data_IF_953964861523
#
_entry.id   IF_953964861523
#
_cell.length_a   1.000
_cell.length_b   1.000
_cell.length_c   1.000
_cell.angle_alpha   90.00
_cell.angle_beta   90.00
_cell.angle_gamma   90.00
#
_symmetry.space_group_name_H-M   'P 1'
#
loop_
_entity.id
_entity.type
_entity.pdbx_description
1 polymer ?
#
# COMPACT_ATOMS: atom_id res chain seq x y z
N UNK A 1 -12.50 -101.13 18.25
CA UNK A 1 -12.61 -101.04 19.74
C UNK A 1 -10.69 -100.91 19.37
N UNK A 2 -9.69 -100.43 20.01
CA UNK A 2 -7.87 -100.35 19.82
C UNK A 2 -7.55 -100.86 21.18
N UNK A 3 -6.85 -101.29 21.03
CA UNK A 3 -6.03 -102.21 22.09
C UNK A 3 -4.75 -101.91 21.84
N UNK A 4 -4.04 -101.83 23.38
CA UNK A 4 -2.75 -101.19 23.36
C UNK A 4 -2.13 -103.19 23.82
N UNK A 5 -0.97 -103.06 23.41
CA UNK A 5 -0.16 -104.19 23.11
C UNK A 5 1.24 -104.52 23.14
N UNK A 6 1.86 -102.83 23.91
CA UNK A 6 3.28 -102.64 23.54
C UNK A 6 3.67 -103.40 25.04
N UNK A 7 4.29 -104.46 25.01
CA UNK A 7 5.46 -105.13 25.76
C UNK A 7 4.86 -106.40 26.30
N UNK A 8 5.31 -106.89 27.65
CA UNK A 8 5.25 -108.40 28.07
C UNK A 8 4.04 -107.87 29.62
N UNK A 9 3.58 -108.64 30.36
CA UNK A 9 3.64 -108.63 31.25
C UNK A 9 3.44 -109.86 32.26
N UNK A 10 3.52 -109.74 33.59
CA UNK A 10 4.26 -110.40 34.43
C UNK A 10 3.62 -110.63 35.97
N UNK A 11 2.98 -111.65 36.73
CA UNK A 11 2.02 -111.40 37.64
C UNK A 11 1.84 -112.75 38.28
N UNK A 12 2.03 -112.49 39.92
CA UNK A 12 2.39 -113.61 40.72
C UNK A 12 0.79 -113.92 41.28
N UNK A 13 0.48 -115.66 41.21
CA UNK A 13 -0.57 -115.72 41.83
C UNK A 13 -0.95 -115.23 42.81
N UNK A 14 -2.56 -115.00 43.38
CA UNK A 14 -2.85 -114.21 45.10
C UNK A 14 -2.21 -113.43 45.03
N UNK A 15 -1.72 -112.25 43.79
CA UNK A 15 -1.56 -111.38 43.73
C UNK A 15 -2.50 -109.86 43.30
N UNK A 16 -2.68 -108.68 43.55
CA UNK A 16 -3.31 -108.06 42.48
C UNK A 16 -2.45 -107.15 41.67
N UNK A 17 -1.03 -107.11 41.67
CA UNK A 17 -0.39 -106.65 41.08
C UNK A 17 0.41 -107.38 39.95
N UNK A 18 0.46 -106.25 38.36
CA UNK A 18 1.08 -106.47 37.62
C UNK A 18 2.45 -105.65 36.81
N UNK A 19 3.36 -106.40 37.08
CA UNK A 19 4.82 -105.69 36.26
C UNK A 19 4.62 -105.93 35.13
N UNK A 20 4.51 -104.83 34.09
CA UNK A 20 5.04 -104.36 32.22
C UNK A 20 6.77 -104.44 32.74
N UNK A 21 6.94 -105.13 31.43
CA UNK A 21 8.05 -104.26 30.58
C UNK A 21 7.81 -104.14 29.28
N UNK A 22 8.66 -103.03 29.37
CA UNK A 22 8.84 -101.71 28.30
C UNK A 22 7.01 -101.00 27.97
N UNK A 23 6.63 -101.72 28.45
CA UNK A 23 5.30 -101.21 28.78
C UNK A 23 5.43 -99.18 29.07
N UNK A 24 4.21 -98.48 28.29
CA UNK A 24 3.82 -97.20 28.50
C UNK A 24 2.52 -96.87 29.32
N UNK A 25 2.21 -97.33 30.55
CA UNK A 25 0.65 -97.40 30.46
C UNK A 25 0.31 -96.10 31.36
N UNK A 26 0.84 -94.90 31.58
CA UNK A 26 1.12 -93.73 32.44
C UNK A 26 0.60 -92.52 31.57
N UNK A 27 1.01 -92.96 30.29
CA UNK A 27 0.68 -92.35 29.00
C UNK A 27 -0.48 -91.86 28.82
N UNK A 28 -1.29 -90.71 29.07
CA UNK A 28 -2.38 -90.13 28.68
C UNK A 28 -3.04 -90.20 27.65
N UNK A 29 -1.99 -90.15 26.60
CA UNK A 29 -2.44 -90.14 25.15
C UNK A 29 -2.67 -91.77 24.84
N UNK A 30 -2.41 -92.57 25.28
CA UNK A 30 -2.67 -93.99 24.90
C UNK A 30 -3.80 -94.72 25.49
N UNK A 31 -4.58 -93.79 26.52
CA UNK A 31 -6.11 -94.39 26.86
C UNK A 31 -6.20 -95.09 27.84
N UNK A 32 -5.47 -95.64 28.50
CA UNK A 32 -5.50 -96.79 29.32
C UNK A 32 -5.71 -95.99 30.90
N UNK A 33 -6.58 -96.60 31.40
CA UNK A 33 -7.23 -96.06 32.40
C UNK A 33 -8.07 -97.11 33.50
N UNK A 34 -8.20 -96.46 34.86
CA UNK A 34 -8.60 -97.39 35.97
C UNK A 34 -10.00 -97.86 35.53
N UNK A 35 -10.42 -99.34 35.13
CA UNK A 35 -11.43 -99.41 34.76
C UNK A 35 -11.32 -100.47 33.23
N UNK A 36 -10.22 -100.34 32.38
CA UNK A 36 -9.71 -100.79 31.54
C UNK A 36 -9.74 -102.50 31.45
N UNK A 37 -9.76 -103.09 30.74
CA UNK A 37 -9.65 -104.43 30.50
C UNK A 37 -8.40 -105.13 30.60
N UNK A 38 -7.25 -105.57 31.41
CA UNK A 38 -6.47 -106.56 30.84
C UNK A 38 -6.75 -107.61 30.67
N UNK A 39 -5.99 -108.31 29.23
CA UNK A 39 -6.57 -109.62 28.75
C UNK A 39 -5.29 -110.35 28.80
N UNK A 40 -4.90 -111.29 29.54
CA UNK A 40 -3.66 -111.55 29.51
C UNK A 40 -3.60 -113.19 28.21
N UNK A 41 -3.25 -113.31 27.09
CA UNK A 41 -3.05 -114.58 26.62
C UNK A 41 -2.75 -115.73 26.83
N UNK A 42 -3.00 -116.53 26.68
CA UNK A 42 -2.70 -117.98 26.96
C UNK A 42 -2.99 -118.84 25.16
N UNK A 43 -2.39 -120.36 25.34
CA UNK A 43 -2.85 -121.06 24.42
C UNK A 43 -4.22 -121.25 24.26
N UNK A 44 -5.06 -120.51 23.42
CA UNK A 44 -6.52 -121.33 23.79
C UNK A 44 -7.42 -120.81 24.42
N UNK A 45 -7.07 -119.77 25.54
CA UNK A 45 -8.09 -119.07 26.48
C UNK A 45 -7.03 -118.07 26.49
N UNK A 46 -7.74 -116.75 27.30
CA UNK A 46 -7.16 -115.48 27.75
C UNK A 46 -8.11 -115.51 29.19
N UNK A 47 -7.21 -114.49 30.56
CA UNK A 47 -7.60 -114.34 31.81
C UNK A 47 -7.77 -112.85 31.67
N UNK A 48 -8.71 -112.44 31.84
CA UNK A 48 -9.46 -110.67 31.93
C UNK A 48 -9.25 -109.98 33.38
N UNK A 49 -8.56 -109.15 33.72
CA UNK A 49 -8.49 -108.66 34.67
C UNK A 49 -8.99 -106.81 34.54
N UNK A 50 -9.73 -106.65 35.32
CA UNK A 50 -10.36 -105.12 35.39
C UNK A 50 -9.43 -104.53 36.19
N UNK A 51 -8.19 -103.35 35.17
CA UNK A 51 -7.67 -102.96 35.93
C UNK A 51 -8.53 -101.68 37.36
N UNK A 52 -7.94 -101.70 38.91
CA UNK A 52 -8.15 -101.03 39.53
C UNK A 52 -7.38 -99.16 39.19
N UNK A 53 -6.14 -99.51 39.14
CA UNK A 53 -5.35 -98.01 39.21
C UNK A 53 -4.29 -98.75 37.93
N UNK A 54 -3.76 -97.18 37.30
CA UNK A 54 -2.35 -97.20 36.75
C UNK A 54 -1.77 -96.34 37.76
N UNK A 55 -0.99 -97.15 37.95
CA UNK A 55 0.25 -97.44 39.12
C UNK A 55 1.72 -96.42 38.87
N UNK A 56 2.05 -96.89 37.29
CA UNK A 56 3.25 -96.00 36.22
C UNK A 56 3.12 -96.83 35.21
N UNK A 57 3.63 -96.37 34.62
CA UNK A 57 4.39 -96.90 32.57
C UNK A 57 4.39 -98.29 32.73
N UNK A 58 4.68 -98.99 34.10
CA UNK A 58 5.22 -100.36 34.26
C UNK A 58 4.43 -100.92 35.70
N UNK A 59 3.48 -100.59 35.84
CA UNK A 59 2.22 -101.15 37.00
C UNK A 59 1.74 -100.64 36.94
N UNK A 60 0.79 -101.97 37.25
CA UNK A 60 -0.92 -101.89 37.44
C UNK A 60 -1.74 -102.22 38.76
N UNK A 61 -2.85 -101.53 39.55
CA UNK A 61 -3.06 -102.79 40.20
C UNK A 61 -4.59 -103.03 39.74
N UNK A 62 -4.85 -104.10 39.70
CA UNK A 62 -5.73 -105.57 39.08
C UNK A 62 -7.25 -104.83 40.49
N UNK A 63 -8.20 -105.06 40.14
CA UNK A 63 -9.89 -105.32 41.10
C UNK A 63 -9.58 -106.26 41.62
N UNK A 64 -9.06 -107.95 41.11
CA UNK A 64 -8.92 -108.81 41.80
C UNK A 64 -7.52 -109.12 41.58
N UNK A 65 -7.26 -110.50 42.82
CA UNK A 65 -6.04 -111.09 42.63
C UNK A 65 -6.26 -112.30 41.62
N UNK A 66 -4.83 -112.28 40.87
CA UNK A 66 -4.64 -113.07 39.68
C UNK A 66 -4.88 -114.72 40.30
N UNK A 67 -5.50 -115.34 39.44
CA UNK A 67 -5.59 -116.72 39.78
C UNK A 67 -4.90 -117.42 39.76
N UNK A 68 -4.09 -117.77 38.41
CA UNK A 68 -3.28 -118.42 37.42
C UNK A 68 -1.71 -117.32 37.48
N UNK A 69 -0.51 -117.81 37.91
CA UNK A 69 0.72 -116.95 37.60
C UNK A 69 0.85 -116.46 36.02
N UNK A 70 1.75 -115.61 35.53
CA UNK A 70 2.02 -115.20 34.38
C UNK A 70 3.34 -114.90 34.03
N UNK A 71 4.29 -115.12 33.29
CA UNK A 71 5.41 -114.21 33.39
C UNK A 71 5.84 -114.07 31.71
N UNK A 72 6.18 -112.87 31.50
CA UNK A 72 6.84 -111.94 29.95
C UNK A 72 5.46 -113.01 29.28
N UNK A 73 4.42 -112.46 29.52
CA UNK A 73 3.25 -112.95 28.50
C UNK A 73 2.31 -111.90 27.84
N UNK A 74 2.07 -112.10 26.59
CA UNK A 74 1.08 -110.98 25.47
C UNK A 74 0.06 -110.95 26.44
N UNK A 75 -0.01 -109.70 25.85
CA UNK A 75 -1.45 -109.07 26.56
C UNK A 75 -2.17 -108.15 25.62
N UNK A 76 -3.17 -107.78 25.56
CA UNK A 76 -4.10 -106.33 25.21
C UNK A 76 -4.72 -106.12 26.53
N UNK A 77 -4.68 -104.64 26.54
CA UNK A 77 -5.40 -103.60 26.92
C UNK A 77 -6.26 -103.07 25.83
N UNK A 78 -7.45 -103.57 26.31
CA UNK A 78 -9.40 -102.43 25.88
C UNK A 78 -9.19 -101.25 26.17
N UNK A 79 -8.39 -100.52 25.20
CA UNK A 79 -8.43 -99.09 25.65
C UNK A 79 -9.94 -98.12 25.11
N UNK A 80 -10.53 -97.10 25.39
CA UNK A 80 -11.48 -97.12 25.41
C UNK A 80 -12.02 -96.74 24.01
N UNK A 81 -12.99 -96.59 23.24
CA UNK A 81 -13.84 -96.57 21.65
C UNK A 81 -13.30 -95.02 21.58
N UNK A 82 -13.39 -94.59 20.06
CA UNK A 82 -12.74 -93.61 20.25
C UNK A 82 -13.81 -92.06 20.05
N UNK A 83 -15.19 -92.52 20.58
CA UNK A 83 -16.17 -92.06 20.67
C UNK A 83 -17.30 -91.88 22.13
N UNK A 84 -16.38 -91.83 23.24
CA UNK A 84 -17.34 -91.61 24.44
C UNK A 84 -18.33 -90.42 25.34
N UNK A 85 -18.90 -90.12 25.90
CA UNK A 85 -19.33 -88.81 26.31
C UNK A 85 -18.02 -88.28 27.46
N UNK A 86 -17.32 -89.41 28.10
CA UNK A 86 -16.29 -88.56 28.84
C UNK A 86 -14.86 -87.54 27.62
N UNK A 87 -14.57 -88.51 26.79
CA UNK A 87 -14.12 -87.96 25.82
C UNK A 87 -14.48 -86.16 25.29
N UNK A 88 -15.74 -86.28 24.82
CA UNK A 88 -16.70 -85.46 24.83
C UNK A 88 -16.48 -84.44 25.39
N UNK A 89 -16.38 -85.22 26.82
CA UNK A 89 -16.63 -83.66 27.70
C UNK A 89 -14.95 -83.14 28.41
N UNK A 90 -14.13 -84.11 27.73
CA UNK A 90 -12.67 -83.11 27.82
C UNK A 90 -12.64 -82.45 26.69
N UNK A 91 -12.98 -82.54 25.63
CA UNK A 91 -12.89 -81.77 24.68
C UNK A 91 -13.28 -80.77 24.72
N UNK A 92 -14.83 -80.75 25.49
CA UNK A 92 -15.34 -79.92 25.68
C UNK A 92 -14.97 -78.55 26.67
N UNK A 93 -14.12 -79.40 27.57
CA UNK A 93 -13.78 -78.37 28.66
C UNK A 93 -12.41 -77.77 28.26
N UNK A 94 -11.94 -78.53 27.24
CA UNK A 94 -10.53 -77.75 27.01
C UNK A 94 -10.63 -76.70 25.99
N UNK A 95 -12.04 -76.82 25.15
CA UNK A 95 -12.65 -75.66 24.12
C UNK A 95 -13.06 -74.29 25.47
N UNK A 96 -13.54 -74.50 26.49
CA UNK A 96 -14.35 -73.81 27.37
C UNK A 96 -12.47 -73.11 27.82
N UNK A 97 -11.99 -73.79 28.30
CA UNK A 97 -10.85 -73.31 29.00
C UNK A 97 -10.32 -72.21 27.73
N UNK A 98 -10.47 -72.47 26.50
CA UNK A 98 -9.48 -71.78 25.49
C UNK A 98 -10.03 -70.67 25.15
N UNK A 99 -11.85 -70.53 25.27
CA UNK A 99 -12.69 -69.72 25.08
C UNK A 99 -12.38 -68.53 25.93
N UNK A 100 -12.29 -69.01 27.56
CA UNK A 100 -12.37 -68.04 28.80
C UNK A 100 -10.87 -67.08 29.00
N UNK A 101 -10.07 -67.93 28.31
CA UNK A 101 -8.88 -67.02 28.05
C UNK A 101 -8.80 -65.89 27.07
N UNK A 102 -9.79 -66.17 25.83
CA UNK A 102 -9.92 -65.17 25.36
C UNK A 102 -11.18 -63.92 25.61
N UNK A 103 -12.19 -64.52 25.99
CA UNK A 103 -12.61 -63.90 27.00
C UNK A 103 -12.16 -62.96 28.12
N UNK A 104 -11.19 -62.96 28.49
CA UNK A 104 -10.48 -62.87 30.06
C UNK A 104 -9.64 -61.38 29.40
N UNK A 105 -9.00 -62.37 28.06
CA UNK A 105 -8.10 -60.78 27.36
C UNK A 105 -8.98 -59.55 27.03
N UNK A 106 -10.32 -60.12 26.19
CA UNK A 106 -11.40 -58.90 25.73
C UNK A 106 -11.81 -58.05 26.80
N UNK A 107 -11.75 -58.67 28.00
CA UNK A 107 -12.29 -57.85 29.41
C UNK A 107 -11.23 -57.26 29.61
N UNK A 108 -10.27 -57.11 29.90
CA UNK A 108 -8.79 -57.03 29.92
C UNK A 108 -8.69 -55.40 29.54
N UNK A 109 -9.20 -55.94 28.11
CA UNK A 109 -9.06 -54.77 26.95
C UNK A 109 -10.18 -53.32 27.03
N UNK A 110 -11.20 -53.98 27.19
CA UNK A 110 -12.07 -52.78 27.44
C UNK A 110 -12.63 -52.05 28.89
N UNK A 111 -11.84 -53.20 29.78
CA UNK A 111 -12.46 -52.49 31.48
C UNK A 111 -10.89 -52.14 32.05
N UNK A 112 -9.62 -52.33 31.47
CA UNK A 112 -8.38 -52.28 32.03
C UNK A 112 -7.91 -51.05 31.66
N UNK A 113 -7.25 -50.33 32.75
CA UNK A 113 -6.46 -48.87 33.05
C UNK A 113 -5.04 -49.44 32.27
N UNK A 114 -4.40 -48.57 31.35
CA UNK A 114 -2.96 -48.54 31.37
C UNK A 114 -2.65 -49.90 30.32
N UNK A 115 -1.49 -49.90 29.60
CA UNK A 115 -0.89 -51.30 29.14
C UNK A 115 -1.21 -52.60 29.79
N UNK A 116 -2.07 -53.28 28.92
CA UNK A 116 -2.80 -55.16 29.40
C UNK A 116 -1.70 -55.58 28.25
N UNK A 117 -1.60 -56.73 28.54
CA UNK A 117 -0.53 -57.87 27.96
C UNK A 117 -1.35 -58.68 28.09
N UNK A 118 -1.52 -58.86 26.61
CA UNK A 118 -2.70 -60.02 25.93
C UNK A 118 -1.41 -61.74 25.46
N UNK A 119 -2.05 -62.61 25.90
CA UNK A 119 -1.28 -64.04 25.65
C UNK A 119 -2.13 -64.63 24.68
N UNK A 120 -1.40 -65.11 23.62
CA UNK A 120 -2.29 -66.22 22.40
C UNK A 120 -2.18 -67.48 22.83
N UNK A 121 -3.95 -68.19 23.53
CA UNK A 121 -3.05 -69.19 23.91
C UNK A 121 -3.21 -70.25 23.05
N UNK A 122 -2.65 -70.37 22.30
CA UNK A 122 -1.82 -71.46 20.96
C UNK A 122 -0.94 -71.48 21.18
N UNK A 123 0.07 -70.06 20.74
CA UNK A 123 1.74 -70.20 21.11
C UNK A 123 2.17 -69.37 22.34
N UNK A 124 1.77 -69.42 22.97
CA UNK A 124 2.18 -68.82 24.27
C UNK A 124 2.42 -67.12 24.32
N UNK A 125 2.56 -66.84 23.11
CA UNK A 125 2.75 -65.11 22.77
C UNK A 125 2.08 -64.41 23.00
N UNK A 126 3.03 -63.15 23.77
CA UNK A 126 2.21 -62.11 24.26
C UNK A 126 2.83 -60.80 23.80
N UNK A 127 1.51 -59.82 23.97
CA UNK A 127 1.95 -58.60 23.01
C UNK A 127 1.33 -57.55 24.49
N UNK A 128 2.09 -56.74 24.55
CA UNK A 128 2.02 -55.43 25.36
C UNK A 128 1.51 -53.98 24.94
N UNK A 129 0.13 -54.23 25.16
CA UNK A 129 -1.13 -53.15 24.24
C UNK A 129 -1.52 -51.74 25.33
N UNK A 130 -1.83 -50.75 25.09
CA UNK A 130 -2.80 -49.92 25.93
C UNK A 130 -4.33 -50.63 26.40
N UNK A 131 -5.10 -50.95 27.06
CA UNK A 131 -6.42 -51.10 27.40
C UNK A 131 -6.89 -49.51 26.68
N UNK A 132 -8.17 -49.97 26.05
CA UNK A 132 -9.02 -49.26 25.34
C UNK A 132 -9.38 -47.71 26.34
N UNK A 133 -9.48 -47.94 27.51
CA UNK A 133 -9.64 -46.37 28.55
C UNK A 133 -7.78 -45.92 28.62
N UNK A 134 -7.08 -46.56 27.96
CA UNK A 134 -5.20 -45.60 28.17
C UNK A 134 -5.40 -45.49 26.72
N UNK A 135 -5.90 -45.48 25.50
CA UNK A 135 -5.84 -45.04 24.30
C UNK A 135 -5.89 -44.34 24.03
N UNK A 136 -5.41 -42.76 23.61
CA UNK A 136 -5.09 -41.17 23.79
C UNK A 136 -6.53 -41.14 23.26
N UNK A 137 -7.25 -40.33 24.25
CA UNK A 137 -8.35 -39.39 24.38
C UNK A 137 -8.79 -38.46 22.82
N UNK A 138 -9.52 -38.07 22.57
CA UNK A 138 -9.67 -36.88 21.32
C UNK A 138 -8.91 -35.58 22.30
N UNK A 139 -8.92 -36.08 23.79
CA UNK A 139 -8.47 -34.27 24.18
C UNK A 139 -7.11 -34.43 24.22
N UNK A 140 -6.83 -35.69 24.39
CA UNK A 140 -5.17 -35.61 24.76
C UNK A 140 -4.31 -35.30 22.51
N UNK A 141 -5.33 -35.81 21.63
CA UNK A 141 -4.76 -35.34 20.66
C UNK A 141 -4.79 -33.73 20.80
N UNK A 142 -5.36 -32.63 21.67
CA UNK A 142 -5.63 -31.71 21.50
C UNK A 142 -4.49 -30.69 21.87
N UNK A 143 -4.01 -31.58 22.69
CA UNK A 143 -2.54 -31.26 23.69
C UNK A 143 -1.61 -31.17 22.59
N UNK A 144 -1.40 -32.14 22.00
CA UNK A 144 -0.31 -32.37 20.85
C UNK A 144 -0.41 -31.57 19.76
N UNK A 145 -2.08 -30.64 19.50
CA UNK A 145 -1.77 -29.90 18.80
C UNK A 145 -1.43 -28.38 19.10
N UNK A 146 -1.08 -28.19 19.73
CA UNK A 146 -0.25 -26.87 20.68
C UNK A 146 1.53 -27.46 20.26
N UNK A 147 1.64 -27.53 19.07
CA UNK A 147 2.64 -27.40 18.45
C UNK A 147 3.95 -26.12 18.91
N UNK A 148 4.55 -26.46 19.70
CA UNK A 148 5.94 -25.31 19.88
C UNK A 148 6.99 -25.96 19.23
N UNK A 149 7.27 -24.59 18.73
CA UNK A 149 8.12 -24.26 17.77
C UNK A 149 8.29 -24.55 16.69
N UNK A 150 7.98 -24.09 15.81
CA UNK A 150 8.12 -24.55 13.98
C UNK A 150 7.24 -25.17 13.62
N UNK A 151 6.19 -25.18 13.28
CA UNK A 151 5.11 -25.87 12.45
C UNK A 151 5.51 -26.45 11.01
N UNK A 152 5.32 -27.21 10.60
CA UNK A 152 5.76 -27.78 9.13
C UNK A 152 4.49 -28.43 8.90
N UNK A 153 3.48 -27.44 8.24
CA UNK A 153 2.07 -28.34 8.36
C UNK A 153 2.06 -28.35 6.65
N UNK A 154 1.48 -29.41 6.20
CA UNK A 154 1.64 -29.50 4.61
C UNK A 154 0.01 -29.29 4.26
N UNK A 155 0.00 -29.07 2.80
CA UNK A 155 -1.68 -28.67 2.37
C UNK A 155 -1.85 -27.08 2.91
N UNK A 156 -3.01 -26.53 2.47
CA UNK A 156 -3.76 -25.52 3.02
C UNK A 156 -4.63 -25.45 4.29
N UNK A 157 -4.42 -24.27 4.88
CA UNK A 157 -4.85 -24.08 6.46
C UNK A 157 -6.03 -23.01 5.96
N UNK A 158 -7.12 -23.92 6.43
CA UNK A 158 -8.69 -23.01 6.76
C UNK A 158 -9.11 -22.69 7.67
N UNK A 159 -9.85 -21.50 7.73
CA UNK A 159 -10.27 -21.16 9.05
C UNK A 159 -11.68 -20.79 8.66
N UNK A 160 -12.53 -22.02 8.81
CA UNK A 160 -13.96 -21.95 8.44
C UNK A 160 -14.94 -21.15 9.35
N UNK A 161 -14.92 -20.78 10.78
CA UNK A 161 -15.84 -20.04 11.91
C UNK A 161 -15.50 -19.09 11.57
N UNK A 162 -16.41 -17.64 11.58
CA UNK A 162 -16.69 -16.81 12.26
C UNK A 162 -15.86 -16.37 13.67
N UNK A 163 -15.05 -15.38 13.83
CA UNK A 163 -14.78 -14.40 14.69
C UNK A 163 -13.68 -15.71 15.21
N UNK A 164 -12.87 -16.12 14.28
CA UNK A 164 -11.63 -16.84 14.60
C UNK A 164 -10.49 -16.40 13.90
N UNK A 165 -9.47 -16.74 14.10
CA UNK A 165 -8.03 -16.51 13.28
C UNK A 165 -6.86 -16.80 13.35
N UNK A 166 -5.61 -16.64 12.73
CA UNK A 166 -4.33 -17.21 12.43
C UNK A 166 -3.65 -15.86 13.36
N UNK A 167 -3.75 -15.88 15.00
CA UNK A 167 -3.07 -15.15 15.62
C UNK A 167 -1.49 -15.39 16.01
N UNK A 168 -0.87 -14.10 16.38
CA UNK A 168 0.96 -14.31 15.90
C UNK A 168 1.23 -13.02 17.48
N UNK A 169 2.39 -13.60 18.27
CA UNK A 169 2.94 -12.68 18.97
C UNK A 169 2.55 -12.99 20.45
N UNK A 170 3.43 -13.17 21.72
CA UNK A 170 2.99 -13.64 22.71
C UNK A 170 1.90 -12.47 23.46
N UNK A 171 1.43 -11.51 22.81
CA UNK A 171 1.06 -10.19 22.94
C UNK A 171 -0.39 -10.34 21.97
N UNK A 172 -1.02 -11.43 20.92
CA UNK A 172 -1.53 -11.38 19.69
C UNK A 172 -1.90 -10.11 19.49
N UNK A 173 -0.94 -9.18 18.88
CA UNK A 173 -0.89 -8.16 18.18
C UNK A 173 -0.83 -8.03 16.87
N UNK A 174 -0.69 -9.17 16.02
CA UNK A 174 -1.00 -9.39 15.11
C UNK A 174 -1.95 -10.49 14.11
N UNK A 175 -2.62 -10.54 13.55
CA UNK A 175 -3.14 -11.67 12.77
C UNK A 175 -4.14 -11.84 11.71
N UNK A 176 -4.39 -12.97 11.13
CA UNK A 176 -5.30 -12.94 9.47
C UNK A 176 -6.72 -13.11 10.51
N UNK A 177 -7.49 -12.34 10.29
CA UNK A 177 -8.77 -12.57 11.11
C UNK A 177 -9.90 -12.69 9.89
N UNK A 178 -11.19 -13.75 10.45
CA UNK A 178 -12.41 -13.59 10.14
C UNK A 178 -13.58 -12.93 10.78
N UNK A 179 -14.34 -11.60 10.64
CA UNK A 179 -14.84 -11.24 11.78
C UNK A 179 -16.21 -11.50 11.20
N UNK A 180 -17.62 -12.03 12.51
CA UNK A 180 -18.95 -12.18 11.68
C UNK A 180 -19.10 -11.14 11.17
N UNK A 181 -19.67 -11.19 9.56
CA UNK A 181 -20.42 -10.27 8.54
C UNK A 181 -19.44 -9.56 7.85
N UNK A 182 -18.36 -9.76 8.22
CA UNK A 182 -16.81 -8.99 7.02
C UNK A 182 -16.23 -10.11 6.36
N UNK A 183 -15.34 -9.50 5.43
CA UNK A 183 -14.02 -10.22 4.77
C UNK A 183 -13.16 -10.67 5.56
N UNK A 184 -12.12 -11.71 5.84
CA UNK A 184 -11.15 -11.94 5.83
C UNK A 184 -9.80 -10.53 5.98
N UNK A 185 -9.51 -10.25 7.17
CA UNK A 185 -8.35 -8.95 7.21
C UNK A 185 -6.97 -9.49 7.98
N UNK A 186 -6.27 -8.51 7.61
CA UNK A 186 -4.83 -8.45 7.90
C UNK A 186 -4.96 -7.40 9.24
N UNK A 187 -5.19 -8.10 10.54
CA UNK A 187 -5.28 -7.49 11.58
C UNK A 187 -4.00 -6.90 12.52
N UNK A 188 -4.28 -5.91 13.20
CA UNK A 188 -3.19 -5.33 14.07
C UNK A 188 -3.69 -4.83 15.73
N UNK A 189 -3.16 -4.63 16.27
CA UNK A 189 -3.61 -5.23 17.44
C UNK A 189 -3.36 -2.58 17.57
N UNK A 190 -3.89 -2.32 18.51
CA UNK A 190 -4.10 -0.43 18.59
C UNK A 190 -3.38 -0.36 19.34
N UNK A 191 -3.03 -0.69 20.50
CA UNK A 191 -1.57 -0.59 21.00
C UNK A 191 0.22 -0.36 20.32
N UNK A 192 0.00 -1.65 19.59
CA UNK A 192 1.19 -1.71 18.58
C UNK A 192 1.40 -1.38 17.19
N UNK A 193 2.50 -0.83 16.73
CA UNK A 193 3.21 -0.84 15.67
C UNK A 193 3.01 -2.06 14.53
N UNK A 194 2.47 -1.93 13.72
CA UNK A 194 2.77 -2.82 12.44
C UNK A 194 3.53 -2.55 11.53
N UNK A 195 4.67 -3.40 11.18
CA UNK A 195 5.86 -2.58 10.44
C UNK A 195 6.02 -4.14 9.36
N UNK A 196 5.86 -3.77 8.03
CA UNK A 196 6.57 -4.87 7.25
C UNK A 196 8.44 -4.39 7.52
N UNK A 197 9.31 -5.33 7.66
CA UNK A 197 10.69 -5.06 7.48
C UNK A 197 11.29 -5.76 6.60
N UNK A 198 12.50 -5.55 6.50
CA UNK A 198 13.67 -6.02 5.27
C UNK A 198 14.44 -6.69 6.84
N UNK A 199 15.19 -8.17 6.73
CA UNK A 199 16.72 -8.62 7.52
C UNK A 199 17.33 -8.17 6.62
N UNK A 200 18.77 -8.23 7.19
CA UNK A 200 19.84 -7.68 6.60
C UNK A 200 20.31 -8.95 5.90
N UNK A 201 19.98 -10.22 6.37
CA UNK A 201 19.99 -11.23 5.65
C UNK A 201 19.42 -12.05 4.17
N UNK A 202 19.78 -13.06 3.70
CA UNK A 202 19.40 -13.05 2.17
C UNK A 202 17.89 -14.29 2.79
N UNK A 203 17.98 -14.68 3.68
CA UNK A 203 16.94 -15.70 4.41
C UNK A 203 16.60 -15.24 5.99
N UNK A 204 15.70 -15.65 5.91
CA UNK A 204 14.72 -14.82 7.29
C UNK A 204 15.15 -15.59 8.30
N UNK A 205 15.75 -14.96 9.43
CA UNK A 205 15.60 -14.97 10.91
C UNK A 205 14.83 -14.39 11.71
N UNK A 206 14.15 -14.66 12.79
CA UNK A 206 14.13 -13.86 14.03
C UNK A 206 15.31 -12.90 14.47
N UNK A 207 16.19 -13.58 14.33
CA UNK A 207 17.54 -13.04 15.30
C UNK A 207 18.16 -11.58 14.07
N UNK A 208 17.87 -11.36 12.66
CA UNK A 208 18.14 -10.79 12.02
C UNK A 208 17.92 -9.14 12.36
N UNK A 209 18.97 -8.08 11.99
CA UNK A 209 18.50 -6.44 12.31
C UNK A 209 17.48 -6.31 11.03
N UNK A 210 16.56 -5.70 11.54
CA UNK A 210 15.44 -5.64 10.97
C UNK A 210 15.79 -3.85 10.25
N UNK A 211 15.01 -3.82 9.38
CA UNK A 211 15.12 -2.24 8.57
C UNK A 211 12.86 -2.12 8.35
N UNK A 212 12.79 -1.19 9.09
CA UNK A 212 11.70 -1.09 8.22
C UNK A 212 11.02 -0.54 7.14
N UNK A 213 10.23 -0.90 6.19
CA UNK A 213 10.56 -0.46 4.89
C UNK A 213 8.49 0.07 4.49
N UNK A 214 7.72 -0.36 5.33
CA UNK A 214 6.44 0.18 5.97
C UNK A 214 5.94 0.12 7.16
N UNK A 215 5.23 0.77 7.71
CA UNK A 215 4.78 0.79 8.97
C UNK A 215 3.11 1.77 9.20
N UNK A 216 2.31 0.83 10.05
CA UNK A 216 1.13 1.77 10.65
C UNK A 216 1.13 1.81 11.87
N UNK A 217 1.08 3.09 12.35
CA UNK A 217 1.12 3.67 13.75
C UNK A 217 -0.42 3.48 15.07
N UNK A 218 0.03 3.74 16.12
CA UNK A 218 -1.59 3.25 16.38
C UNK A 218 -2.30 4.38 16.15
N UNK A 219 -1.90 5.47 15.56
CA UNK A 219 -3.10 6.57 15.31
C UNK A 219 -3.47 6.38 13.26
N UNK A 220 -3.29 5.01 12.58
CA UNK A 220 -3.30 4.46 11.70
C UNK A 220 -2.67 5.04 10.60
N UNK A 221 -2.07 6.03 10.66
CA UNK A 221 -0.92 6.51 9.41
C UNK A 221 0.05 5.23 9.08
N UNK A 222 -0.42 5.49 7.58
CA UNK A 222 1.33 4.46 6.88
C UNK A 222 2.38 5.73 7.27
N UNK A 223 3.17 4.97 7.03
CA UNK A 223 4.56 5.78 6.88
C UNK A 223 5.44 4.69 6.31
N UNK A 224 5.99 5.28 5.30
CA UNK A 224 7.06 4.46 4.34
C UNK A 224 8.00 5.20 4.44
N UNK A 225 9.51 4.46 4.94
CA UNK A 225 10.61 5.38 5.10
C UNK A 225 10.85 5.72 3.87
N UNK A 226 10.68 5.04 3.02
CA UNK A 226 11.51 4.62 1.64
C UNK A 226 10.64 5.67 0.44
N UNK A 227 11.15 5.35 -0.46
CA UNK A 227 10.47 5.99 -2.57
C UNK A 227 8.91 4.81 -1.99
N UNK A 228 7.98 5.60 -2.76
CA UNK A 228 6.68 5.21 -3.46
C UNK A 228 6.76 4.81 -4.67
N UNK A 229 7.14 3.85 -5.26
CA UNK A 229 7.58 3.40 -6.61
C UNK A 229 5.76 3.19 -7.29
N UNK A 230 5.25 3.84 -8.03
CA UNK A 230 3.60 3.75 -8.10
C UNK A 230 2.97 4.68 -9.58
N UNK A 231 3.02 4.18 -10.61
CA UNK A 231 2.43 4.56 -11.86
C UNK A 231 1.27 5.30 -11.63
N UNK A 232 0.57 5.57 -11.00
CA UNK A 232 -0.13 6.46 -10.03
C UNK A 232 -0.56 6.82 -9.05
N UNK A 233 -0.84 7.90 -8.13
CA UNK A 233 -1.01 8.01 -7.07
C UNK A 233 -2.13 9.31 -6.70
N UNK A 234 -2.92 8.37 -5.63
CA UNK A 234 -4.05 9.05 -5.48
C UNK A 234 -4.36 9.19 -4.26
N UNK A 235 -4.66 10.12 -3.70
CA UNK A 235 -4.47 11.19 -2.29
C UNK A 235 -5.40 11.85 -2.39
N UNK A 236 -6.14 12.16 -0.46
CA UNK A 236 -7.23 13.48 -0.98
C UNK A 236 -6.25 14.87 -0.66
N UNK A 237 -5.26 15.12 -0.24
CA UNK A 237 -4.45 15.91 -0.32
C UNK A 237 -3.06 15.27 -0.05
N UNK A 238 -1.84 16.47 -0.65
CA UNK A 238 -0.68 15.85 -0.65
C UNK A 238 0.23 17.15 0.63
N UNK A 239 0.84 16.56 1.27
CA UNK A 239 1.35 17.45 2.34
C UNK A 239 2.58 17.06 2.35
N UNK A 240 3.42 18.39 2.50
CA UNK A 240 5.37 17.96 2.70
C UNK A 240 5.25 18.95 3.73
N UNK A 241 6.60 18.15 4.59
CA UNK A 241 6.28 19.15 6.09
C UNK A 241 8.05 19.62 6.18
N UNK A 242 9.09 18.82 5.01
CA UNK A 242 10.84 19.02 5.59
C UNK A 242 11.45 20.36 5.48
N UNK A 243 12.58 20.61 5.86
CA UNK A 243 13.14 22.10 5.35
C UNK A 243 13.14 22.23 4.19
N UNK A 244 13.08 21.57 3.18
CA UNK A 244 12.64 22.22 1.99
C UNK A 244 11.77 21.40 1.08
N UNK A 245 10.38 21.12 1.15
CA UNK A 245 9.85 19.85 0.72
C UNK A 245 9.90 20.89 -0.84
N UNK A 246 9.78 19.96 -1.87
CA UNK A 246 9.34 19.80 -3.24
C UNK A 246 8.52 18.42 -4.07
N UNK A 247 8.37 18.88 -5.11
CA UNK A 247 7.93 17.77 -5.90
C UNK A 247 9.22 18.36 -7.16
N UNK A 248 9.40 17.27 -7.71
CA UNK A 248 10.48 17.16 -9.26
C UNK A 248 10.01 16.63 -10.07
N UNK A 249 10.05 16.80 -11.41
CA UNK A 249 9.81 16.17 -12.58
C UNK A 249 10.99 15.70 -13.49
N UNK A 250 11.20 14.73 -13.86
CA UNK A 250 11.84 14.20 -14.92
C UNK A 250 11.34 14.08 -16.22
N UNK A 251 11.71 14.70 -16.96
CA UNK A 251 11.05 14.37 -18.39
C UNK A 251 12.16 13.42 -18.83
N UNK A 252 11.65 12.63 -19.54
CA UNK A 252 11.59 11.41 -20.26
C UNK A 252 13.51 10.82 -19.61
N UNK A 253 13.22 10.84 -18.23
CA UNK A 253 14.48 9.96 -17.50
C UNK A 253 15.42 10.56 -17.06
N UNK A 254 15.66 11.91 -17.24
CA UNK A 254 16.63 12.49 -17.70
C UNK A 254 16.88 12.37 -15.86
N UNK A 255 18.48 12.12 -16.07
CA UNK A 255 19.26 12.27 -14.71
C UNK A 255 19.45 13.23 -13.93
N UNK A 256 19.15 14.47 -14.69
CA UNK A 256 19.45 15.81 -13.76
C UNK A 256 18.86 15.19 -12.25
N UNK A 257 19.09 16.02 -11.32
CA UNK A 257 17.75 16.18 -9.90
C UNK A 257 16.74 16.48 -10.50
N UNK A 258 16.56 17.16 -11.23
CA UNK A 258 15.12 17.66 -11.46
C UNK A 258 15.12 18.40 -12.95
N UNK A 259 14.13 18.51 -13.69
CA UNK A 259 13.90 18.92 -15.05
C UNK A 259 13.12 20.27 -14.73
N UNK A 260 12.02 20.39 -13.87
CA UNK A 260 11.30 21.50 -13.00
C UNK A 260 10.85 20.98 -11.95
N UNK A 261 10.85 21.98 -11.35
CA UNK A 261 10.42 21.46 -9.23
C UNK A 261 9.49 22.61 -9.22
N UNK A 262 8.80 21.95 -8.28
CA UNK A 262 8.13 22.75 -7.78
C UNK A 262 8.19 22.80 -5.90
N UNK A 263 8.54 24.07 -5.36
CA UNK A 263 9.59 24.21 -4.02
C UNK A 263 9.29 25.31 -3.28
N UNK A 264 9.44 24.82 -1.69
CA UNK A 264 9.60 25.90 -1.08
C UNK A 264 10.91 26.38 -0.61
N UNK A 265 11.83 26.63 -0.73
CA UNK A 265 12.96 26.98 -0.55
C UNK A 265 13.08 28.75 0.47
N UNK A 266 12.12 29.21 0.15
CA UNK A 266 11.95 30.17 1.72
C UNK A 266 10.65 30.25 1.97
N UNK A 267 10.22 30.35 3.28
CA UNK A 267 9.00 30.01 4.23
C UNK A 267 7.75 31.55 3.20
N UNK A 268 7.31 31.00 3.01
CA UNK A 268 5.84 31.74 2.41
C UNK A 268 6.18 31.91 0.97
N UNK A 269 6.97 30.81 0.49
CA UNK A 269 7.25 31.16 -0.98
C UNK A 269 7.25 30.05 -1.55
N UNK A 270 6.04 29.51 -2.76
CA UNK A 270 6.18 28.38 -3.42
C UNK A 270 6.80 28.83 -4.70
N UNK A 271 7.97 28.34 -4.80
CA UNK A 271 8.89 28.66 -6.28
C UNK A 271 8.76 27.61 -7.54
N UNK A 272 8.49 28.28 -8.51
CA UNK A 272 8.31 27.24 -9.76
C UNK A 272 9.78 27.57 -10.46
N UNK A 273 10.78 26.29 -9.69
CA UNK A 273 11.96 26.48 -11.68
C UNK A 273 11.73 25.56 -12.00
N UNK A 274 11.80 26.39 -13.17
CA UNK A 274 11.75 26.01 -14.45
C UNK A 274 10.50 27.17 -15.92
N UNK A 275 9.31 26.82 -16.31
CA UNK A 275 8.75 27.41 -17.38
C UNK A 275 7.00 26.85 -16.61
N UNK A 276 6.52 27.91 -16.50
CA UNK A 276 4.77 27.71 -17.01
C UNK A 276 4.59 27.74 -17.61
N UNK A 277 3.87 26.80 -18.58
CA UNK A 277 3.40 26.88 -19.38
C UNK A 277 1.55 26.74 -18.99
N UNK A 278 1.00 28.18 -19.09
CA UNK A 278 -0.98 27.97 -19.12
C UNK A 278 -1.35 28.40 -20.11
N UNK A 279 -1.83 27.54 -20.65
CA UNK A 279 -2.83 27.10 -22.19
C UNK A 279 -4.31 27.91 -21.94
N UNK A 280 -4.80 28.08 -20.92
CA UNK A 280 -6.16 28.86 -20.76
C UNK A 280 -6.21 30.19 -20.15
N UNK A 281 -6.23 30.61 -18.73
CA UNK A 281 -6.49 31.85 -17.61
C UNK A 281 -5.45 31.15 -17.21
N UNK A 282 -4.80 32.57 -17.14
CA UNK A 282 -4.10 32.63 -15.36
C UNK A 282 -4.76 33.53 -14.48
N UNK A 283 -5.55 33.43 -13.36
CA UNK A 283 -6.35 34.34 -12.74
C UNK A 283 -5.23 34.35 -11.41
N UNK A 284 -5.37 35.65 -10.74
CA UNK A 284 -3.79 36.61 -10.07
C UNK A 284 -5.27 37.55 -8.99
N UNK A 285 -5.31 37.36 -7.89
CA UNK A 285 -5.79 38.53 -6.96
C UNK A 285 -4.36 39.52 -6.43
N UNK A 286 -3.49 38.93 -6.22
CA UNK A 286 -2.48 39.73 -6.20
C UNK A 286 -1.58 40.52 -7.57
N UNK A 287 -0.44 41.05 -6.89
CA UNK A 287 -0.23 41.68 -7.83
C UNK A 287 0.73 40.43 -8.82
N UNK A 288 0.70 40.60 -10.24
CA UNK A 288 1.91 39.85 -11.25
C UNK A 288 3.03 40.84 -11.59
N UNK A 289 4.21 40.37 -10.75
CA UNK A 289 5.40 41.18 -11.19
C UNK A 289 6.58 40.36 -12.10
N UNK A 290 6.96 40.79 -13.32
CA UNK A 290 8.07 40.99 -13.46
C UNK A 290 9.29 41.48 -13.36
N UNK A 291 10.10 41.00 -12.68
CA UNK A 291 10.99 41.95 -11.96
C UNK A 291 12.64 41.16 -12.38
N UNK A 292 13.86 41.81 -12.93
CA UNK A 292 14.99 41.96 -12.65
C UNK A 292 16.08 42.15 -11.73
N UNK A 293 16.76 41.99 -11.44
CA UNK A 293 17.24 42.10 -10.12
C UNK A 293 18.36 43.05 -10.62
N UNK A 294 18.22 44.37 -9.99
CA UNK A 294 19.16 45.66 -10.10
C UNK A 294 21.09 45.15 -9.40
N UNK A 295 21.76 45.91 -10.37
CA UNK A 295 23.50 45.79 -9.75
C UNK A 295 23.30 46.52 -8.56
N UNK A 296 23.98 45.98 -7.25
CA UNK A 296 24.30 46.55 -5.86
C UNK A 296 24.64 48.17 -6.04
N UNK A 297 25.50 48.56 -7.13
CA UNK A 297 26.04 49.93 -7.07
C UNK A 297 26.08 50.27 -8.46
N UNK A 298 24.85 50.85 -8.94
CA UNK A 298 24.55 51.11 -10.46
C UNK A 298 25.60 52.81 -10.78
N UNK A 299 25.78 53.28 -11.78
CA UNK A 299 26.86 54.38 -11.80
C UNK A 299 25.42 55.06 -11.82
N UNK A 300 25.42 56.53 -11.90
CA UNK A 300 24.81 57.75 -12.63
C UNK A 300 24.63 57.92 -13.87
N UNK A 301 23.58 58.14 -14.63
CA UNK A 301 23.35 57.83 -15.81
C UNK A 301 23.46 56.37 -16.86
N UNK A 302 23.46 55.09 -15.51
CA UNK A 302 23.19 53.81 -16.27
C UNK A 302 22.39 53.88 -16.58
N UNK A 303 21.89 53.23 -16.98
CA UNK A 303 20.33 52.45 -17.62
C UNK A 303 19.88 51.05 -17.09
N UNK A 304 19.03 50.95 -15.97
CA UNK A 304 18.72 49.69 -15.56
C UNK A 304 16.67 49.52 -16.20
N UNK A 305 16.81 48.52 -16.93
CA UNK A 305 15.55 47.82 -17.33
C UNK A 305 14.63 47.29 -16.65
N UNK A 306 13.81 47.06 -16.41
CA UNK A 306 12.93 45.89 -15.38
C UNK A 306 12.59 44.77 -16.75
N UNK A 307 12.25 43.54 -16.34
CA UNK A 307 11.48 42.44 -16.82
C UNK A 307 10.39 42.61 -17.51
N UNK A 308 10.08 42.60 -18.78
CA UNK A 308 9.04 42.94 -19.61
C UNK A 308 7.84 42.01 -19.13
N UNK A 309 6.73 42.51 -19.06
CA UNK A 309 5.51 41.84 -19.57
C UNK A 309 5.17 41.86 -21.08
N UNK A 310 5.19 40.50 -21.53
CA UNK A 310 5.56 40.26 -22.97
C UNK A 310 3.94 39.25 -23.31
N UNK A 311 3.20 40.18 -24.72
CA UNK A 311 2.51 39.48 -25.44
C UNK A 311 3.36 39.52 -26.71
N UNK A 312 3.29 38.05 -27.15
CA UNK A 312 3.94 37.65 -28.48
C UNK A 312 3.26 36.88 -29.63
N UNK A 313 3.05 37.30 -30.73
CA UNK A 313 2.84 36.42 -31.96
C UNK A 313 3.97 35.99 -32.30
N UNK A 314 3.83 34.53 -32.37
CA UNK A 314 4.91 33.57 -32.76
C UNK A 314 5.07 33.15 -34.20
N UNK A 315 6.09 33.23 -34.71
CA UNK A 315 6.49 32.62 -35.98
C UNK A 315 5.77 33.29 -37.03
N UNK A 316 5.40 34.95 -37.20
CA UNK A 316 4.77 35.72 -37.99
C UNK A 316 5.79 36.90 -38.39
N UNK A 317 7.48 36.43 -38.30
CA UNK A 317 8.14 38.21 -38.28
C UNK A 317 7.91 38.26 -39.47
N UNK A 318 8.77 40.03 -39.67
CA UNK A 318 8.51 39.97 -41.34
C UNK A 318 10.22 39.66 -41.68
N UNK A 319 11.16 39.60 -42.94
CA UNK A 319 12.60 39.25 -43.47
C UNK A 319 12.33 38.34 -42.91
N UNK A 320 11.85 36.65 -42.37
CA UNK A 320 12.63 35.59 -42.44
C UNK A 320 12.58 36.08 -40.87
N UNK A 321 12.30 36.51 -39.76
CA UNK A 321 12.41 36.34 -38.27
C UNK A 321 11.50 35.42 -37.69
N UNK A 322 11.83 34.12 -37.71
CA UNK A 322 10.82 33.23 -37.11
C UNK A 322 10.62 32.96 -35.63
N UNK A 323 11.42 34.38 -34.70
CA UNK A 323 10.50 34.71 -33.25
C UNK A 323 9.11 35.50 -33.96
N UNK A 324 9.33 36.28 -34.56
CA UNK A 324 7.58 36.59 -34.61
C UNK A 324 7.52 38.43 -34.10
N UNK A 325 6.08 38.81 -33.84
CA UNK A 325 6.45 40.23 -32.99
C UNK A 325 5.89 40.21 -31.58
N UNK A 326 6.71 41.38 -30.96
CA UNK A 326 6.35 41.29 -29.79
C UNK A 326 5.75 42.59 -29.34
N UNK A 327 5.00 43.13 -28.13
CA UNK A 327 4.66 43.70 -27.56
C UNK A 327 5.10 43.74 -25.95
N UNK A 328 5.96 44.81 -26.11
CA UNK A 328 6.09 44.69 -23.87
C UNK A 328 5.75 45.70 -23.24
N UNK A 329 5.55 45.49 -22.23
CA UNK A 329 5.75 46.51 -21.18
C UNK A 329 6.34 46.55 -19.99
N UNK A 330 7.67 47.64 -19.48
CA UNK A 330 8.44 47.46 -18.81
C UNK A 330 8.91 48.85 -17.72
N UNK A 331 9.41 48.88 -17.08
CA UNK A 331 9.85 50.30 -16.26
C UNK A 331 11.52 50.27 -17.11
N UNK A 332 11.86 51.00 -17.10
CA UNK A 332 13.25 52.06 -16.78
C UNK A 332 13.75 52.76 -16.09
N UNK A 333 14.62 53.05 -15.60
CA UNK A 333 15.39 53.96 -14.78
C UNK A 333 16.64 54.80 -15.50
N UNK A 334 17.01 55.79 -15.51
CA UNK A 334 18.03 56.51 -15.83
C UNK A 334 18.79 57.04 -14.32
N UNK A 335 19.99 56.29 -13.76
CA UNK A 335 20.00 56.20 -13.02
C UNK A 335 20.34 57.29 -12.17
N UNK A 336 20.15 58.29 -11.28
CA UNK A 336 19.84 59.66 -10.86
C UNK A 336 19.78 60.84 -11.62
N UNK A 337 18.36 60.34 -12.74
CA UNK A 337 18.29 61.30 -13.53
C UNK A 337 16.58 61.18 -13.43
N UNK A 338 16.09 59.92 -14.28
CA UNK A 338 14.87 59.60 -14.40
C UNK A 338 13.94 58.19 -14.46
N UNK A 339 13.08 58.05 -13.92
CA UNK A 339 12.21 57.06 -14.14
C UNK A 339 11.23 57.07 -15.27
N UNK A 340 10.84 56.05 -15.95
CA UNK A 340 9.81 56.30 -17.31
C UNK A 340 9.09 54.63 -17.35
N UNK A 341 8.05 54.47 -17.87
CA UNK A 341 7.41 53.50 -18.08
C UNK A 341 7.38 53.17 -19.79
N UNK A 342 7.93 52.09 -20.28
CA UNK A 342 8.22 51.87 -21.61
C UNK A 342 7.50 50.62 -22.38
N UNK A 343 6.78 51.25 -23.56
CA UNK A 343 5.91 50.43 -24.29
C UNK A 343 6.64 50.41 -25.76
N UNK A 344 7.05 48.52 -25.98
CA UNK A 344 8.37 48.76 -26.94
C UNK A 344 7.29 47.62 -27.61
N UNK A 345 7.47 47.99 -28.93
CA UNK A 345 6.72 47.22 -30.21
C UNK A 345 8.09 46.45 -30.66
N UNK A 346 8.50 45.22 -31.15
CA UNK A 346 9.49 44.48 -32.20
C UNK A 346 8.59 43.60 -33.07
N UNK A 347 8.86 43.65 -34.16
CA UNK A 347 8.08 43.19 -35.35
C UNK A 347 8.00 43.80 -37.09
N UNK A 348 7.82 42.72 -38.06
CA UNK A 348 7.62 42.98 -39.20
C UNK A 348 8.94 44.13 -39.76
N UNK A 349 9.92 43.82 -39.07
CA UNK A 349 11.59 44.45 -39.42
C UNK A 349 11.78 46.47 -38.83
N UNK A 350 10.22 46.52 -38.54
CA UNK A 350 10.17 47.67 -37.56
C UNK A 350 10.19 47.61 -36.04
N UNK A 351 11.14 48.54 -35.27
CA UNK A 351 11.14 48.74 -33.93
C UNK A 351 10.75 50.25 -33.50
N UNK A 352 9.49 50.23 -32.75
CA UNK A 352 9.11 51.65 -32.25
C UNK A 352 8.56 51.34 -30.71
N UNK A 353 8.90 52.74 -29.75
CA UNK A 353 8.88 52.66 -28.73
C UNK A 353 8.25 53.98 -27.81
N UNK A 354 7.45 53.98 -27.25
CA UNK A 354 6.51 55.12 -26.38
C UNK A 354 6.98 55.26 -25.19
N UNK A 355 7.62 56.17 -24.78
CA UNK A 355 8.46 56.43 -23.34
C UNK A 355 7.35 57.40 -22.70
N UNK A 356 6.70 57.09 -21.95
CA UNK A 356 5.99 57.33 -20.84
C UNK A 356 6.63 57.50 -19.62
N UNK A 357 6.84 59.17 -19.25
CA UNK A 357 8.08 59.84 -18.35
C UNK A 357 7.17 60.53 -17.27
N UNK A 358 7.51 60.22 -16.07
CA UNK A 358 7.32 61.18 -14.98
C UNK A 358 6.92 62.72 -15.44
N UNK A 359 5.74 63.41 -14.54
CA UNK A 359 4.96 64.67 -15.51
C UNK A 359 4.20 64.52 -16.12
N UNK A 360 4.17 63.49 -16.62
CA UNK A 360 2.71 63.03 -17.88
C UNK A 360 3.11 63.54 -19.66
N UNK A 361 4.68 63.65 -19.87
CA UNK A 361 4.91 63.75 -20.93
C UNK A 361 5.51 62.49 -21.71
N UNK A 362 4.49 62.08 -23.20
CA UNK A 362 5.05 61.29 -23.70
C UNK A 362 5.86 61.26 -24.95
N UNK A 363 6.71 60.51 -25.08
CA UNK A 363 8.14 60.72 -26.27
C UNK A 363 7.74 59.46 -27.12
N UNK A 364 7.92 60.25 -28.25
CA UNK A 364 7.84 59.07 -29.47
C UNK A 364 9.17 59.17 -29.78
N UNK A 365 9.54 58.58 -31.59
CA UNK A 365 10.45 58.77 -31.97
C UNK A 365 10.23 59.62 -33.43
N UNK A 366 8.69 59.41 -33.61
CA UNK A 366 8.46 60.54 -35.32
C UNK A 366 7.84 61.71 -34.24
N UNK A 367 7.35 61.80 -33.04
CA UNK A 367 6.59 62.92 -32.76
C UNK A 367 5.53 62.40 -32.43
N UNK A 368 4.21 61.78 -33.37
CA UNK A 368 3.04 61.25 -33.18
C UNK A 368 2.50 61.13 -32.48
N UNK A 369 1.47 61.49 -31.74
CA UNK A 369 -0.16 60.67 -30.47
C UNK A 369 -0.77 61.74 -31.27
N UNK A 370 -1.75 61.23 -31.67
CA UNK A 370 -2.86 61.91 -32.39
C UNK A 370 -3.74 61.96 -31.15
N UNK A 371 -4.61 63.22 -30.58
CA UNK A 371 -5.14 63.77 -29.63
C UNK A 371 -6.46 64.17 -30.05
N UNK A 372 -6.44 64.68 -31.49
CA UNK A 372 -7.44 65.19 -31.53
C UNK A 372 -8.37 64.51 -32.82
N UNK A 373 -10.11 64.68 -32.68
CA UNK A 373 -11.15 64.28 -34.01
C UNK A 373 -12.06 65.54 -33.89
N UNK A 374 -12.35 65.74 -35.16
CA UNK A 374 -13.53 66.72 -35.59
C UNK A 374 -13.96 66.68 -36.25
N UNK A 375 -15.75 65.79 -36.07
CA UNK A 375 -16.46 65.39 -36.86
C UNK A 375 -17.96 65.65 -36.70
N UNK A 376 -18.50 66.28 -37.36
CA UNK A 376 -20.08 66.75 -36.96
C UNK A 376 -21.00 65.91 -36.18
N UNK A 377 -20.66 64.82 -36.32
CA UNK A 377 -21.73 63.80 -34.96
C UNK A 377 -21.35 63.57 -33.88
N UNK A 378 -19.92 64.30 -33.41
CA UNK A 378 -19.47 64.56 -32.56
C UNK A 378 -19.41 65.71 -31.56
N UNK A 379 -20.42 66.80 -32.32
CA UNK A 379 -20.76 68.06 -31.90
C UNK A 379 -21.65 68.33 -31.98
N UNK A 380 -22.65 69.24 -31.07
CA UNK A 380 -24.08 69.41 -31.17
C UNK A 380 -23.99 70.72 -30.54
N UNK A 381 -25.33 71.80 -30.62
CA UNK A 381 -25.79 72.97 -30.42
C UNK A 381 -24.55 74.54 -31.20
N UNK A 382 -24.05 74.01 -32.50
CA UNK A 382 -23.42 75.06 -32.97
C UNK A 382 -24.36 75.92 -33.34
N UNK A 383 -23.82 77.18 -32.57
CA UNK A 383 -24.28 78.82 -33.14
C UNK A 383 -22.88 79.47 -34.05
N UNK A 384 -23.00 80.59 -34.88
CA UNK A 384 -22.17 81.74 -35.00
C UNK A 384 -20.83 81.89 -34.18
N UNK A 385 -20.01 82.17 -34.23
CA UNK A 385 -19.00 82.70 -33.25
C UNK A 385 -19.61 84.10 -33.27
N UNK A 386 -18.58 84.35 -31.76
CA UNK A 386 -19.16 85.88 -31.40
C UNK A 386 -18.95 87.17 -32.09
N UNK A 387 -18.92 88.17 -32.25
CA UNK A 387 -18.16 89.31 -32.98
C UNK A 387 -17.35 89.81 -32.26
N UNK A 388 -16.43 90.29 -32.65
CA UNK A 388 -15.20 91.13 -31.73
C UNK A 388 -13.73 89.74 -31.81
N UNK A 389 -13.83 88.89 -33.05
CA UNK A 389 -12.28 88.19 -33.03
C UNK A 389 -11.40 89.23 -32.73
N UNK A 390 -11.09 90.21 -33.87
CA UNK A 390 -9.98 90.83 -34.09
C UNK A 390 -9.77 91.68 -32.22
N UNK A 391 -10.65 91.81 -31.62
CA UNK A 391 -9.91 92.73 -30.31
C UNK A 391 -9.79 91.59 -29.45
N UNK A 392 -10.28 90.03 -29.66
CA UNK A 392 -9.26 89.04 -28.24
C UNK A 392 -8.55 88.69 -28.68
N UNK A 393 -8.02 88.77 -30.21
CA UNK A 393 -6.66 88.00 -30.91
C UNK A 393 -5.72 89.59 -30.01
N UNK A 394 -6.51 90.71 -30.65
CA UNK A 394 -5.16 91.46 -30.03
C UNK A 394 -4.83 91.47 -28.58
N UNK A 395 -5.75 91.22 -27.75
CA UNK A 395 -5.90 91.23 -26.07
C UNK A 395 -4.99 90.55 -25.86
N UNK A 396 -4.26 89.59 -27.13
CA UNK A 396 -3.32 88.37 -26.02
C UNK A 396 -1.91 88.81 -25.84
N UNK A 397 -1.04 88.40 -24.53
CA UNK A 397 0.29 88.56 -24.75
C UNK A 397 1.15 87.41 -25.22
N UNK A 398 1.86 87.56 -25.90
CA UNK A 398 2.54 86.57 -26.37
C UNK A 398 4.38 86.35 -25.40
N UNK A 399 4.31 85.63 -24.89
CA UNK A 399 5.18 85.82 -23.88
C UNK A 399 6.60 84.31 -24.44
N UNK A 400 8.06 84.17 -23.61
CA UNK A 400 8.85 83.46 -23.38
C UNK A 400 9.06 82.87 -22.21
N UNK A 401 8.78 81.28 -22.29
CA UNK A 401 8.84 80.74 -21.06
C UNK A 401 9.66 79.24 -21.32
N UNK A 402 10.23 78.59 -19.77
CA UNK A 402 10.74 77.20 -19.85
C UNK A 402 9.99 77.05 -19.06
N UNK A 403 9.64 75.46 -18.77
CA UNK A 403 8.91 74.82 -17.75
C UNK A 403 9.87 74.54 -17.07
N UNK A 404 9.12 74.29 -15.66
CA UNK A 404 9.80 73.63 -14.47
C UNK A 404 10.22 72.55 -14.41
N UNK A 405 11.50 72.39 -14.46
CA UNK A 405 12.46 71.10 -14.83
C UNK A 405 12.98 70.78 -15.65
N UNK A 406 12.82 71.81 -16.92
CA UNK A 406 13.40 71.56 -18.49
C UNK A 406 14.59 72.98 -18.67
N UNK A 407 15.44 72.35 -20.23
CA UNK A 407 16.00 73.55 -20.40
C UNK A 407 15.69 73.86 -21.45
N UNK A 408 14.71 73.57 -21.99
CA UNK A 408 13.76 74.11 -23.42
C UNK A 408 13.49 75.71 -23.09
N UNK A 409 13.74 76.16 -24.02
CA UNK A 409 12.99 77.65 -24.25
C UNK A 409 12.27 77.80 -25.04
N UNK A 410 10.27 78.09 -25.14
CA UNK A 410 9.31 78.13 -25.57
C UNK A 410 8.63 79.32 -25.69
N UNK A 411 8.24 79.62 -26.97
CA UNK A 411 7.55 81.10 -26.71
C UNK A 411 6.29 79.87 -27.38
N UNK A 412 4.75 81.30 -26.55
CA UNK A 412 3.82 81.16 -26.28
C UNK A 412 2.61 81.86 -25.60
N UNK A 413 1.57 81.23 -25.26
CA UNK A 413 0.86 82.46 -23.87
C UNK A 413 0.80 81.45 -22.69
N UNK A 414 0.67 82.90 -21.77
CA UNK A 414 0.23 82.14 -20.43
C UNK A 414 -1.89 81.96 -20.32
N UNK A 415 -1.76 80.99 -20.12
CA UNK A 415 -3.27 80.95 -19.84
C UNK A 415 -4.38 81.70 -19.00
N UNK A 416 -3.54 82.12 -18.05
CA UNK A 416 -4.26 83.56 -17.13
C UNK A 416 -4.48 84.18 -17.69
N UNK A 417 -3.22 85.19 -18.48
CA UNK A 417 -3.30 86.18 -19.48
C UNK A 417 -4.52 86.04 -20.82
N UNK A 418 -4.26 84.48 -21.44
CA UNK A 418 -5.16 84.57 -22.54
C UNK A 418 -6.92 84.30 -21.53
N UNK A 419 -7.42 83.97 -20.59
CA UNK A 419 -8.55 83.75 -19.77
C UNK A 419 -9.13 85.36 -20.12
N UNK A 420 -8.20 86.25 -19.76
CA UNK A 420 -8.59 87.57 -19.62
C UNK A 420 -8.91 88.12 -21.21
N UNK A 421 -8.47 87.44 -22.47
CA UNK A 421 -9.28 88.17 -23.57
C UNK A 421 -10.19 87.34 -23.63
N UNK A 422 -10.40 86.00 -23.70
CA UNK A 422 -11.80 85.22 -23.37
C UNK A 422 -11.43 83.76 -22.78
N UNK A 423 -12.65 83.69 -22.27
CA UNK A 423 -12.67 82.41 -21.32
C UNK A 423 -12.96 81.24 -22.46
N UNK A 424 -13.25 80.76 -23.27
CA UNK A 424 -12.81 79.79 -24.27
C UNK A 424 -11.48 79.47 -24.88
N UNK A 425 -10.38 80.66 -24.76
CA UNK A 425 -9.24 80.66 -25.06
C UNK A 425 -8.36 79.73 -23.57
N UNK A 426 -8.72 79.26 -23.11
CA UNK A 426 -8.36 78.50 -21.64
C UNK A 426 -9.59 77.22 -21.22
N UNK A 427 -9.22 76.46 -20.54
CA UNK A 427 -9.63 74.95 -19.93
C UNK A 427 -9.01 74.35 -18.79
N UNK A 428 -10.05 74.38 -17.82
CA UNK A 428 -9.70 73.58 -16.75
C UNK A 428 -9.27 72.38 -16.99
N UNK A 429 -7.75 71.98 -16.80
CA UNK A 429 -7.39 70.19 -16.70
C UNK A 429 -7.64 69.73 -15.08
N UNK A 430 -7.34 68.40 -15.15
CA UNK A 430 -6.92 68.05 -13.83
C UNK A 430 -6.44 69.02 -12.44
N UNK A 431 -6.91 68.37 -11.35
CA UNK A 431 -6.29 68.88 -10.10
C UNK A 431 -4.92 68.35 -9.94
N UNK A 432 -3.96 69.32 -9.85
CA UNK A 432 -2.66 69.12 -9.54
C UNK A 432 -2.22 69.71 -8.40
N UNK A 433 -1.19 69.22 -7.69
CA UNK A 433 -0.41 69.42 -6.45
C UNK A 433 0.78 69.96 -6.89
N UNK A 434 1.38 71.49 -6.89
CA UNK A 434 2.67 71.42 -6.31
C UNK A 434 3.15 72.76 -5.59
N UNK A 435 4.55 72.57 -5.33
CA UNK A 435 4.73 73.34 -4.09
C UNK A 435 3.67 73.46 -2.81
N UNK A 436 3.01 72.19 -2.74
CA UNK A 436 1.92 71.83 -1.84
C UNK A 436 0.91 72.41 -1.54
N UNK A 437 0.78 73.42 -2.80
CA UNK A 437 -1.44 73.83 -2.97
C UNK A 437 -1.91 73.28 -4.20
N UNK A 438 -2.71 72.75 -3.95
CA UNK A 438 -4.14 71.86 -5.00
C UNK A 438 -4.37 73.27 -5.93
N UNK A 439 -4.08 72.50 -7.03
CA UNK A 439 -5.49 73.35 -7.98
C UNK A 439 -5.12 72.66 -9.53
N UNK A 440 -6.48 73.04 -9.82
CA UNK A 440 -6.46 72.77 -11.69
C UNK A 440 -5.64 73.87 -12.46
N UNK A 441 -4.95 72.48 -13.15
CA UNK A 441 -4.07 73.56 -14.22
C UNK A 441 -4.85 74.32 -15.55
N UNK A 442 -4.53 75.03 -15.61
CA UNK A 442 -5.37 76.25 -16.79
C UNK A 442 -4.48 75.75 -17.86
N UNK A 443 -4.64 75.03 -19.11
CA UNK A 443 -4.92 75.46 -20.35
C UNK A 443 -4.93 76.15 -21.15
N UNK A 444 -4.25 76.25 -22.20
CA UNK A 444 -4.81 77.12 -23.55
C UNK A 444 -5.19 76.18 -24.54
N UNK A 445 -6.26 76.55 -25.05
CA UNK A 445 -7.50 76.43 -26.29
C UNK A 445 -6.39 77.13 -27.56
N UNK A 446 -5.15 76.24 -27.80
CA UNK A 446 -4.93 76.90 -29.01
C UNK A 446 -5.58 76.90 -30.45
N UNK A 447 -6.96 75.50 -30.30
CA UNK A 447 -8.08 75.89 -31.21
C UNK A 447 -8.93 77.36 -31.44
N UNK A 448 -9.26 76.98 -30.23
CA UNK A 448 -10.23 78.06 -30.16
C UNK A 448 -9.46 79.93 -30.51
N UNK A 449 -8.44 79.88 -29.89
CA UNK A 449 -7.25 81.02 -30.73
C UNK A 449 -7.25 81.19 -31.98
N UNK A 450 -6.64 79.63 -32.82
CA UNK A 450 -6.59 79.54 -34.53
C UNK A 450 -7.88 80.05 -35.06
N UNK A 451 -9.12 79.68 -34.74
CA UNK A 451 -10.46 79.76 -35.38
C UNK A 451 -10.99 81.34 -35.17
N UNK A 452 -10.19 82.26 -34.20
CA UNK A 452 -10.65 83.38 -34.36
C UNK A 452 -9.69 84.31 -34.75
N UNK A 453 -8.06 83.46 -34.82
CA UNK A 453 -7.30 83.86 -35.88
C UNK A 453 -7.29 83.96 -36.98
N UNK A 454 -8.08 82.64 -37.49
CA UNK A 454 -8.66 82.64 -39.18
C UNK A 454 -10.04 83.53 -39.45
N UNK A 455 -11.01 84.10 -38.35
CA UNK A 455 -11.99 84.98 -38.83
C UNK A 455 -10.97 86.43 -39.22
N UNK A 456 -9.76 86.90 -38.16
CA UNK A 456 -9.28 88.21 -38.36
C UNK A 456 -8.95 88.23 -39.60
N UNK A 457 -8.50 87.16 -40.27
CA UNK A 457 -7.43 86.95 -41.35
C UNK A 457 -8.53 86.93 -42.08
N UNK A 458 -10.09 86.49 -41.96
CA UNK A 458 -10.99 86.49 -42.92
C UNK A 458 -11.68 88.15 -43.20
N UNK A 459 -11.22 88.77 -42.19
CA UNK A 459 -12.03 90.04 -41.84
C UNK A 459 -10.88 91.25 -42.68
N UNK A 460 -9.63 90.60 -42.56
CA UNK A 460 -8.75 91.45 -43.12
C UNK A 460 -8.35 91.31 -44.42
N UNK A 461 -8.99 90.36 -45.02
CA UNK A 461 -8.64 90.43 -46.43
C UNK A 461 -9.87 91.17 -47.27
N UNK A 462 -11.36 90.93 -46.58
CA UNK A 462 -12.32 91.38 -47.00
C UNK A 462 -12.03 93.35 -46.61
N UNK A 463 -11.63 93.99 -45.92
CA UNK A 463 -10.98 94.96 -45.54
C UNK A 463 -10.18 95.30 -46.77
N UNK A 464 -9.05 94.88 -47.27
CA UNK A 464 -8.10 94.95 -48.53
C UNK A 464 -8.76 95.16 -49.79
N UNK A 465 -9.72 94.02 -50.16
CA UNK A 465 -10.06 93.60 -51.03
C UNK A 465 -11.34 94.85 -51.63
N UNK A 466 -11.70 95.71 -50.32
CA UNK A 466 -12.52 96.89 -50.01
C UNK A 466 -11.69 98.22 -50.47
N UNK A 467 -10.47 98.30 -49.98
CA UNK A 467 -9.53 99.35 -50.17
C UNK A 467 -8.85 99.72 -51.76
N UNK A 468 -9.03 97.93 -52.37
CA UNK A 468 -8.19 97.62 -53.54
C UNK A 468 -9.41 98.08 -54.96
N UNK A 469 -10.55 98.34 -54.66
CA UNK A 469 -11.86 98.34 -55.29
C UNK A 469 -11.74 99.64 -55.46
#
# INVERSE_FOLDING_TARGET
MAMYEVGTVTGAASQARVTGATTKWSQEALGILPGSILVVYRSGSADLYAIKSVDSDTQLTLTRNITTAFSGACYGIITAEIASTSSFANQLASAFAFWRSVVEGWSMALTGSGNITLTDPITGKQVTVPAIAGMAKASDLNALAKLTGGNDLDGSQVITSDNAGFILGRNNDIGLVKKSGTYGKLMVGSGTRFSVVKGNKATISPEDTQTEIMGVDSAGNLAVPGNISAGKYFAQAIELSMSTPYIDFHFNDSTADYTTRLIENVAGELTLEGAFMCKKHLYAWGALMARSVAPSNPANGQLITGAPFQSMIQGRGGFGDARGAVANYYVEESVGSEHRAVVYLDGYGRTDAWIFRAGGTISTGKGDVLTTGSDVRLKEDFTESREGASRRINALGVCEFNMKGETRRRRGFIAQQAEKADDLYTFLGIEQEIDGEKFRVMNVDYTAIIADLVTVVQDLLRRVDALES
#
